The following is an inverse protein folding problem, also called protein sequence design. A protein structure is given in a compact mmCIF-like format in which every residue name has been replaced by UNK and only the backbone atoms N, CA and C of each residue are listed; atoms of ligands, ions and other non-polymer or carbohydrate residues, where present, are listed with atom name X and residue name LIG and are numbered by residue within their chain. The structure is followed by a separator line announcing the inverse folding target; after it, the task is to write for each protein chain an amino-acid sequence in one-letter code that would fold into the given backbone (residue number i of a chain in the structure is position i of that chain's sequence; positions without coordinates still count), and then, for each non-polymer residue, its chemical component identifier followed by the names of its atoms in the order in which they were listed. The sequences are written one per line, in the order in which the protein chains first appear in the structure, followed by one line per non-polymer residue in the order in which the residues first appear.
data_IF_955992232184
#
_entry.id   IF_955992232184
#
_cell.length_a   1.000
_cell.length_b   1.000
_cell.length_c   1.000
_cell.angle_alpha   90.00
_cell.angle_beta   90.00
_cell.angle_gamma   90.00
#
_symmetry.space_group_name_H-M   'P 1'
#
loop_
_entity.id
_entity.type
_entity.pdbx_description
1 polymer ?
#
# COMPACT_ATOMS: atom_id res chain seq x y z
N UNK A 1 54.80 17.09 39.68
CA UNK A 1 53.74 15.84 39.83
C UNK A 1 52.57 15.77 40.13
N UNK A 2 52.35 16.61 41.38
CA UNK A 2 51.05 16.71 41.95
C UNK A 2 49.87 17.31 41.00
N UNK A 3 50.22 18.40 40.14
CA UNK A 3 48.91 18.42 39.00
C UNK A 3 48.82 17.76 37.94
N UNK A 4 49.76 17.10 37.49
CA UNK A 4 49.85 15.95 36.57
C UNK A 4 48.63 14.92 37.16
N UNK A 5 48.79 14.45 38.38
CA UNK A 5 48.46 13.62 39.03
C UNK A 5 46.61 13.96 39.07
N UNK A 6 46.45 15.06 39.86
CA UNK A 6 45.05 15.39 39.69
C UNK A 6 44.21 15.51 38.62
N UNK A 7 45.22 15.89 37.46
CA UNK A 7 43.94 16.26 36.00
C UNK A 7 44.09 14.78 35.70
N UNK A 8 45.11 13.52 35.60
CA UNK A 8 44.94 12.40 35.35
C UNK A 8 43.38 11.76 36.35
N UNK A 9 43.34 11.96 37.43
CA UNK A 9 42.31 11.37 38.34
C UNK A 9 40.96 11.98 37.75
N UNK A 10 41.19 13.32 37.36
CA UNK A 10 39.79 13.90 36.89
C UNK A 10 39.71 13.12 35.30
N UNK A 11 40.49 13.61 34.79
CA UNK A 11 40.31 12.70 33.44
C UNK A 11 39.29 11.19 33.64
N UNK A 12 40.09 10.42 34.52
CA UNK A 12 39.43 8.82 35.20
C UNK A 12 37.86 8.81 34.94
N UNK A 13 38.03 10.19 36.16
CA UNK A 13 36.61 9.86 36.45
C UNK A 13 35.06 10.10 35.85
N UNK A 14 36.10 11.70 34.69
CA UNK A 14 35.19 11.97 33.93
C UNK A 14 35.09 10.56 33.04
N UNK A 15 36.25 10.10 32.33
CA UNK A 15 35.90 8.86 31.20
C UNK A 15 35.06 8.02 32.30
N UNK A 16 34.76 7.97 33.32
CA UNK A 16 33.87 6.12 33.83
C UNK A 16 32.32 6.84 33.65
N UNK A 17 32.49 8.53 33.86
CA UNK A 17 31.14 9.51 33.93
C UNK A 17 30.89 9.17 32.80
N UNK A 18 31.46 10.03 31.65
CA UNK A 18 30.90 9.50 30.14
C UNK A 18 30.35 7.95 30.32
N UNK A 19 31.19 6.67 30.43
CA UNK A 19 31.01 5.45 30.00
C UNK A 19 29.75 5.49 30.71
N UNK A 20 29.30 5.22 31.88
CA UNK A 20 28.07 5.39 32.35
C UNK A 20 26.85 5.71 31.37
N UNK A 21 27.16 7.28 31.25
CA UNK A 21 25.93 8.21 30.84
C UNK A 21 25.70 7.40 29.34
N UNK A 22 26.76 7.43 28.42
CA UNK A 22 26.50 6.59 27.43
C UNK A 22 26.22 5.09 27.46
N UNK A 23 26.56 4.15 28.60
CA UNK A 23 25.82 2.94 28.91
C UNK A 23 24.44 3.45 29.00
N UNK A 24 23.63 4.36 29.78
CA UNK A 24 22.19 4.74 30.47
C UNK A 24 21.77 5.04 28.89
N UNK A 25 22.52 5.99 28.29
CA UNK A 25 21.36 6.23 26.92
C UNK A 25 21.31 5.43 25.83
N UNK A 26 22.49 4.19 26.08
CA UNK A 26 22.11 2.56 24.91
C UNK A 26 21.52 2.04 25.54
N UNK A 27 20.47 2.42 26.79
CA UNK A 27 19.42 1.10 27.08
C UNK A 27 20.28 0.36 28.17
N UNK A 28 21.30 0.52 28.70
CA UNK A 28 21.63 -0.43 29.81
C UNK A 28 20.81 -0.05 31.42
N UNK A 29 20.28 -1.27 31.86
CA UNK A 29 19.70 -0.87 33.00
C UNK A 29 19.96 -1.42 34.01
N UNK A 30 20.37 -1.17 35.39
CA UNK A 30 20.78 -1.93 36.92
C UNK A 30 19.20 -2.81 36.85
N UNK A 31 19.74 -4.27 36.99
CA UNK A 31 19.18 -5.25 36.65
C UNK A 31 19.28 -5.40 38.31
N UNK A 32 18.94 -5.42 39.56
CA UNK A 32 18.60 -5.77 41.03
C UNK A 32 18.12 -7.21 41.11
N UNK A 33 17.55 -8.06 40.36
CA UNK A 33 17.37 -9.44 40.47
C UNK A 33 18.85 -10.28 39.98
N UNK A 34 19.28 -9.62 38.99
CA UNK A 34 20.28 -10.37 38.87
C UNK A 34 21.29 -10.13 38.25
N UNK A 35 22.37 -8.99 39.78
CA UNK A 35 23.54 -8.28 39.71
C UNK A 35 24.06 -8.08 39.26
N UNK A 36 23.56 -7.35 37.86
CA UNK A 36 24.17 -7.29 36.34
C UNK A 36 23.33 -6.61 35.65
N UNK A 37 24.29 -5.49 35.16
CA UNK A 37 23.82 -4.53 33.65
C UNK A 37 23.31 -5.45 32.82
N UNK A 38 22.41 -5.57 32.24
CA UNK A 38 21.56 -6.08 30.93
C UNK A 38 21.27 -4.80 29.96
N UNK A 39 21.67 -5.11 28.75
CA UNK A 39 21.12 -4.19 27.55
C UNK A 39 19.50 -4.31 27.84
N UNK A 40 18.62 -3.39 27.23
CA UNK A 40 17.05 -3.44 26.88
C UNK A 40 17.49 -3.66 26.01
N UNK A 41 16.09 -3.63 25.07
CA UNK A 41 15.49 -3.09 23.88
C UNK A 41 14.43 -2.24 23.83
N UNK A 42 13.52 -1.54 22.86
CA UNK A 42 12.48 -1.02 22.42
C UNK A 42 11.52 -1.60 21.46
N UNK A 43 10.46 -1.63 22.14
CA UNK A 43 9.60 -1.70 21.20
C UNK A 43 8.60 -0.56 21.17
N UNK A 44 8.31 0.15 19.67
CA UNK A 44 7.61 1.08 19.17
C UNK A 44 6.60 0.38 18.53
N UNK A 45 5.60 0.84 19.41
CA UNK A 45 3.90 -0.07 19.12
C UNK A 45 3.05 1.54 18.16
N UNK A 46 2.86 1.30 17.30
CA UNK A 46 1.71 2.22 16.63
C UNK A 46 0.84 1.50 16.00
N UNK A 47 -0.69 2.42 16.25
CA UNK A 47 -1.76 1.49 15.29
C UNK A 47 -2.62 2.40 14.77
N UNK A 48 -3.51 2.04 13.72
CA UNK A 48 -4.50 2.62 13.18
C UNK A 48 -6.11 2.09 13.01
N UNK A 49 -6.62 2.75 13.77
CA UNK A 49 -6.51 3.75 14.85
C UNK A 49 -5.70 4.15 15.73
N UNK A 50 -5.56 4.86 16.35
CA UNK A 50 -4.91 5.11 17.54
C UNK A 50 -5.67 4.28 19.14
N UNK A 51 -4.55 4.62 19.62
CA UNK A 51 -5.09 4.21 21.18
C UNK A 51 -5.83 2.63 21.69
N UNK A 52 -4.75 1.65 21.07
CA UNK A 52 -4.98 0.27 20.74
C UNK A 52 -4.44 -0.30 22.14
N UNK A 53 -4.66 -1.32 22.65
CA UNK A 53 -3.89 -1.76 23.76
C UNK A 53 -3.09 -2.62 23.56
N UNK A 54 -1.83 -2.88 24.26
CA UNK A 54 -0.41 -3.21 23.70
C UNK A 54 -0.49 -4.49 24.55
N UNK A 55 -0.96 -5.99 24.15
CA UNK A 55 -0.44 -6.80 25.09
C UNK A 55 1.32 -7.49 24.77
N UNK A 56 2.00 -8.17 25.42
CA UNK A 56 3.12 -8.42 25.44
C UNK A 56 3.17 -9.85 26.30
N UNK A 57 3.49 -10.89 25.53
CA UNK A 57 2.83 -12.46 25.68
C UNK A 57 2.33 -12.43 26.95
N UNK A 58 0.44 -11.35 26.22
CA UNK A 58 -0.61 -11.86 26.96
C UNK A 58 -1.05 -10.62 28.34
N UNK A 59 0.14 -9.87 28.19
CA UNK A 59 0.07 -9.17 29.72
C UNK A 59 0.04 -7.40 28.75
N UNK A 60 -0.97 -6.63 29.37
CA UNK A 60 -1.32 -5.44 29.18
C UNK A 60 -0.18 -4.62 29.44
N UNK A 61 0.69 -4.28 28.21
CA UNK A 61 1.85 -3.11 28.41
C UNK A 61 1.80 -1.45 28.71
N UNK A 62 0.51 -1.28 27.68
CA UNK A 62 0.12 0.42 27.49
C UNK A 62 -0.72 0.22 26.35
N UNK A 63 -0.69 1.55 25.57
CA UNK A 63 -1.57 1.17 24.41
C UNK A 63 -0.45 2.38 23.52
N UNK A 64 -0.88 2.10 22.18
CA UNK A 64 -0.40 2.76 21.56
C UNK A 64 0.25 4.02 20.74
N UNK A 65 1.23 4.15 19.78
CA UNK A 65 1.72 5.49 19.94
C UNK A 65 3.11 5.31 21.37
N UNK A 66 2.96 4.74 21.77
CA UNK A 66 4.20 4.24 23.44
C UNK A 66 5.54 3.52 22.63
N UNK A 67 6.57 3.75 23.34
CA UNK A 67 7.12 3.04 23.30
C UNK A 67 7.87 2.06 24.99
N UNK A 68 7.21 0.76 24.33
CA UNK A 68 7.62 -0.17 25.99
C UNK A 68 9.07 -0.81 25.95
N UNK A 69 9.80 -0.51 26.72
CA UNK A 69 11.05 -1.32 27.48
C UNK A 69 10.99 -2.80 27.46
N UNK A 70 11.25 -3.41 26.92
CA UNK A 70 11.66 -4.61 27.42
C UNK A 70 13.34 -5.34 27.55
N UNK A 71 13.39 -6.64 28.22
CA UNK A 71 14.24 -7.08 28.00
C UNK A 71 14.55 -7.67 26.47
N UNK A 72 15.82 -8.16 26.51
CA UNK A 72 16.05 -8.92 24.96
C UNK A 72 15.35 -10.29 25.03
N UNK A 73 14.70 -10.69 24.05
CA UNK A 73 13.74 -11.97 24.21
C UNK A 73 13.25 -11.75 23.11
N UNK A 74 12.24 -13.13 22.60
CA UNK A 74 11.20 -13.51 22.07
C UNK A 74 9.85 -13.01 22.57
N UNK A 75 9.14 -11.84 22.13
CA UNK A 75 7.67 -12.02 22.49
C UNK A 75 6.19 -11.99 21.56
N UNK A 76 5.39 -12.35 21.70
CA UNK A 76 4.04 -12.41 20.72
C UNK A 76 3.63 -10.82 21.77
N UNK A 77 3.14 -10.31 20.36
CA UNK A 77 2.57 -9.09 20.23
C UNK A 77 1.30 -9.15 20.28
N UNK A 78 0.67 -8.52 21.03
CA UNK A 78 -0.37 -8.34 20.06
C UNK A 78 -1.18 -6.76 20.47
N UNK A 79 -1.96 -6.24 19.36
CA UNK A 79 -2.34 -5.21 19.09
C UNK A 79 -3.41 -5.36 19.14
N UNK A 80 -4.45 -4.60 19.97
CA UNK A 80 -6.35 -5.56 20.00
C UNK A 80 -6.92 -3.69 20.83
N UNK A 81 -8.19 -3.55 20.07
CA UNK A 81 -8.84 -2.50 20.28
C UNK A 81 -10.40 -2.82 20.13
N UNK A 82 -11.42 -2.35 21.30
CA UNK A 82 -12.61 -2.96 21.05
C UNK A 82 -13.59 -2.14 19.74
N UNK A 83 -13.59 -3.40 19.30
CA UNK A 83 -14.65 -3.19 17.84
C UNK A 83 -14.14 -3.36 16.69
N UNK A 84 -12.81 -3.70 17.21
CA UNK A 84 -11.68 -3.94 15.66
C UNK A 84 -11.03 -5.70 16.02
N UNK A 85 -10.96 -6.11 14.62
CA UNK A 85 -9.62 -7.16 14.63
C UNK A 85 -8.49 -7.12 15.67
N UNK A 86 -8.24 -7.93 16.15
CA UNK A 86 -6.83 -7.71 17.19
C UNK A 86 -5.46 -7.99 15.80
N UNK A 87 -4.09 -7.32 15.39
CA UNK A 87 -3.31 -7.63 15.37
C UNK A 87 -2.18 -8.48 16.29
N UNK A 88 -1.76 -9.33 15.29
CA UNK A 88 -0.77 -10.44 16.51
C UNK A 88 0.60 -10.59 15.37
N UNK A 89 1.75 -10.56 16.15
CA UNK A 89 3.32 -10.77 15.61
C UNK A 89 4.20 -11.46 16.56
N UNK A 90 4.69 -11.89 16.27
CA UNK A 90 6.01 -12.78 16.87
C UNK A 90 7.21 -12.37 16.96
N UNK A 91 7.89 -11.27 17.65
CA UNK A 91 9.08 -10.14 17.52
C UNK A 91 9.84 -10.41 18.44
N UNK A 92 11.31 -11.02 17.45
CA UNK A 92 12.58 -10.98 18.51
C UNK A 92 13.27 -9.74 18.81
N UNK A 93 13.19 -9.02 19.88
CA UNK A 93 13.55 -8.11 20.42
C UNK A 93 14.64 -8.34 21.11
N UNK A 94 16.09 -7.27 20.56
CA UNK A 94 17.16 -7.83 20.77
C UNK A 94 17.78 -6.49 21.63
N UNK A 95 18.94 -6.77 22.72
CA UNK A 95 19.05 -5.15 23.23
C UNK A 95 20.21 -4.10 22.59
N UNK A 96 19.82 -3.10 23.10
CA UNK A 96 19.76 -1.75 22.91
C UNK A 96 19.12 -1.26 21.21
N UNK A 97 18.32 -2.31 20.40
CA UNK A 97 17.31 -1.83 19.27
C UNK A 97 16.29 -1.77 19.54
N UNK A 98 15.95 -0.93 18.24
CA UNK A 98 14.36 -0.13 18.78
C UNK A 98 13.79 -1.26 17.49
N UNK A 99 12.54 -1.98 17.33
CA UNK A 99 11.72 -2.84 17.40
C UNK A 99 10.27 -1.92 16.75
N UNK A 100 9.90 -2.02 15.73
CA UNK A 100 8.42 -1.16 15.34
C UNK A 100 6.94 -2.14 15.47
N UNK A 101 6.12 -2.18 16.09
CA UNK A 101 4.74 -2.82 15.54
C UNK A 101 4.05 -1.72 15.14
N UNK A 102 4.05 -1.38 13.51
CA UNK A 102 2.66 -0.89 13.52
C UNK A 102 1.57 -1.42 12.90
N UNK A 103 0.43 -1.31 13.39
CA UNK A 103 -1.03 -2.32 13.14
C UNK A 103 -1.85 -1.87 12.24
N UNK A 104 -2.59 -1.71 11.58
CA UNK A 104 -3.68 -1.63 10.95
C UNK A 104 -4.73 -2.37 11.62
N UNK A 105 -5.60 -1.92 12.40
CA UNK A 105 -6.91 -2.48 12.93
C UNK A 105 -8.24 -2.59 12.07
N UNK A 106 -8.90 -3.47 11.51
CA UNK A 106 -9.94 -3.76 10.69
C UNK A 106 -11.72 -3.83 11.76
N UNK A 107 -12.46 -2.84 11.65
CA UNK A 107 -13.37 -3.19 12.39
C UNK A 107 -14.01 -4.67 12.08
N UNK A 108 -14.81 -4.79 13.15
CA UNK A 108 -15.37 -6.14 13.31
C UNK A 108 -16.92 -5.86 12.69
N UNK A 109 -17.11 -4.47 12.70
CA UNK A 109 -18.95 -4.09 11.83
C UNK A 109 -18.63 -2.75 11.68
N UNK A 110 -17.99 -2.65 10.41
CA UNK A 110 -17.79 -1.97 9.43
C UNK A 110 -19.46 -0.86 9.42
N UNK A 111 -19.35 0.12 9.95
CA UNK A 111 -20.74 1.08 9.41
C UNK A 111 -20.75 1.74 8.29
N UNK A 112 -21.50 1.36 7.09
CA UNK A 112 -21.99 1.74 6.31
C UNK A 112 -22.89 3.01 6.34
N UNK A 113 -22.40 4.23 5.35
CA UNK A 113 -23.07 5.30 4.50
C UNK A 113 -23.50 5.87 3.60
N UNK A 114 -24.33 6.03 2.80
CA UNK A 114 -24.61 6.06 1.64
C UNK A 114 -23.67 6.87 1.19
N UNK A 115 -22.51 6.89 0.29
CA UNK A 115 -21.87 7.86 -0.44
C UNK A 115 -22.38 8.98 -1.24
N UNK A 116 -23.55 7.96 -2.16
CA UNK A 116 -24.31 9.49 -2.68
C UNK A 116 -25.48 9.86 -2.68
N UNK A 117 -26.09 10.66 -2.31
CA UNK A 117 -27.82 10.76 -2.65
C UNK A 117 -28.62 10.67 -3.85
N UNK A 118 -27.73 10.24 -5.07
CA UNK A 118 -28.08 9.48 -6.58
C UNK A 118 -27.89 8.13 -6.48
N UNK A 119 -28.63 7.07 -7.30
CA UNK A 119 -28.41 5.90 -7.40
C UNK A 119 -27.19 5.93 -8.19
N UNK A 120 -25.97 4.55 -7.74
CA UNK A 120 -25.22 4.84 -8.56
C UNK A 120 -25.48 3.26 -9.18
N UNK A 121 -25.31 3.42 -10.75
CA UNK A 121 -25.46 1.54 -11.75
C UNK A 121 -24.44 0.99 -11.24
N UNK A 122 -23.00 1.87 -11.20
CA UNK A 122 -21.25 0.90 -11.43
C UNK A 122 -20.51 2.09 -10.91
N UNK A 123 -19.23 1.27 -10.08
CA UNK A 123 -18.50 1.72 -9.49
C UNK A 123 -16.91 1.18 -9.60
N UNK A 124 -16.00 2.04 -10.21
CA UNK A 124 -14.70 1.83 -10.55
C UNK A 124 -13.47 2.12 -9.92
N UNK A 125 -12.47 1.44 -9.44
CA UNK A 125 -11.67 2.35 -9.11
C UNK A 125 -10.79 2.53 -9.70
N UNK A 126 -9.57 3.73 -9.51
CA UNK A 126 -8.66 4.00 -10.27
C UNK A 126 -7.55 2.84 -10.00
N UNK A 127 -6.44 2.76 -11.11
CA UNK A 127 -5.94 2.63 -11.06
C UNK A 127 -4.76 1.87 -9.84
N UNK A 128 -4.60 3.65 -8.73
CA UNK A 128 -4.13 3.93 -8.12
C UNK A 128 -4.79 3.64 -6.71
N UNK A 129 -6.33 3.26 -6.83
CA UNK A 129 -7.44 2.99 -6.17
C UNK A 129 -7.44 4.58 -4.98
N UNK A 130 -6.89 5.64 -5.78
CA UNK A 130 -6.89 6.88 -4.53
C UNK A 130 -8.14 7.94 -5.30
N UNK A 131 -9.06 7.08 -6.21
CA UNK A 131 -10.48 7.80 -6.46
C UNK A 131 -10.80 6.67 -7.13
N UNK A 132 -12.29 6.89 -7.49
CA UNK A 132 -13.29 6.18 -7.94
C UNK A 132 -14.75 6.90 -8.61
N UNK A 133 -14.63 6.37 -9.88
CA UNK A 133 -15.86 6.46 -10.80
C UNK A 133 -16.78 6.06 -10.60
N UNK A 134 -17.64 6.77 -10.41
CA UNK A 134 -19.39 6.52 -10.71
C UNK A 134 -20.02 6.67 -11.71
N UNK A 135 -21.05 5.61 -12.02
CA UNK A 135 -21.86 6.08 -12.98
C UNK A 135 -23.01 6.01 -12.55
N UNK A 136 -23.92 7.04 -12.48
CA UNK A 136 -25.35 7.14 -11.80
C UNK A 136 -26.30 7.08 -13.57
N UNK A 137 -27.32 6.18 -13.40
CA UNK A 137 -28.69 6.35 -14.37
C UNK A 137 -29.62 5.62 -13.84
N UNK A 138 -30.35 6.92 -13.43
CA UNK A 138 -31.75 6.94 -12.38
C UNK A 138 -32.54 7.76 -13.28
N UNK A 139 -32.64 7.67 -14.30
CA UNK A 139 -34.14 8.35 -15.27
C UNK A 139 -33.96 10.00 -14.91
N UNK A 140 -33.04 10.62 -14.17
CA UNK A 140 -32.96 11.93 -14.37
C UNK A 140 -31.68 12.75 -14.86
N UNK A 141 -32.41 13.41 -16.00
CA UNK A 141 -31.32 14.09 -16.88
C UNK A 141 -30.47 14.90 -16.37
N UNK A 142 -30.60 15.46 -15.14
CA UNK A 142 -29.83 17.02 -14.42
C UNK A 142 -28.59 16.00 -13.74
N UNK A 143 -29.06 14.79 -13.30
CA UNK A 143 -28.17 13.75 -12.14
C UNK A 143 -27.62 12.67 -12.57
N UNK A 144 -28.20 12.36 -13.93
CA UNK A 144 -27.50 10.66 -14.31
C UNK A 144 -26.46 11.31 -15.50
N UNK A 145 -25.37 10.48 -14.86
CA UNK A 145 -23.98 10.79 -15.55
C UNK A 145 -22.85 9.96 -14.59
N UNK A 146 -21.67 10.43 -15.16
CA UNK A 146 -20.51 10.25 -14.39
C UNK A 146 -19.72 10.94 -13.71
N UNK A 147 -19.08 10.46 -12.26
CA UNK A 147 -18.72 11.14 -11.21
C UNK A 147 -17.29 10.55 -10.98
N UNK A 148 -16.54 10.87 -10.30
CA UNK A 148 -15.27 11.13 -9.62
C UNK A 148 -15.75 11.43 -8.08
N UNK A 149 -15.18 10.24 -7.49
CA UNK A 149 -14.97 10.63 -5.89
C UNK A 149 -13.11 10.22 -5.92
N UNK A 150 -12.49 11.55 -4.46
CA UNK A 150 -11.18 10.93 -4.36
C UNK A 150 -11.57 10.07 -2.70
N UNK A 151 -11.04 9.13 -2.49
CA UNK A 151 -10.81 8.32 -1.71
C UNK A 151 -10.16 8.44 -0.04
N UNK A 152 -9.28 9.67 -0.52
CA UNK A 152 -8.50 9.89 0.54
C UNK A 152 -9.02 10.48 1.72
N UNK A 153 -9.51 9.77 2.86
CA UNK A 153 -9.81 10.44 4.10
C UNK A 153 -8.95 11.60 4.57
N UNK A 154 -9.11 12.78 4.09
CA UNK A 154 -8.85 13.72 4.74
C UNK A 154 -9.28 14.23 5.84
N UNK A 155 -9.01 14.04 6.45
CA UNK A 155 -9.76 14.66 8.24
C UNK A 155 -10.72 15.72 8.31
N UNK A 156 -10.12 16.93 7.38
CA UNK A 156 -10.69 17.54 6.87
C UNK A 156 -12.14 18.23 5.85
N UNK A 157 -12.17 16.77 5.04
CA UNK A 157 -13.24 16.57 3.78
C UNK A 157 -14.72 15.96 4.68
N UNK A 158 -15.13 16.59 5.37
CA UNK A 158 -16.88 16.87 6.03
C UNK A 158 -17.72 16.43 4.59
N UNK A 159 -17.05 16.43 3.49
CA UNK A 159 -18.02 16.13 2.38
C UNK A 159 -16.93 15.52 1.53
N UNK A 160 -16.92 14.01 0.96
CA UNK A 160 -16.39 13.38 -0.41
C UNK A 160 -16.90 14.47 -1.67
N UNK A 161 -15.87 15.30 -1.99
CA UNK A 161 -16.16 16.10 -2.77
C UNK A 161 -16.81 15.42 -4.52
N UNK A 162 -17.81 15.33 -4.63
CA UNK A 162 -18.47 14.25 -5.97
C UNK A 162 -17.79 15.02 -6.82
N UNK A 163 -16.98 15.40 -7.85
CA UNK A 163 -17.10 16.13 -8.95
C UNK A 163 -17.76 14.97 -10.12
N UNK A 164 -18.52 16.31 -10.75
CA UNK A 164 -19.30 15.78 -12.10
C UNK A 164 -18.35 15.93 -13.01
N UNK A 165 -18.05 14.73 -13.84
CA UNK A 165 -17.25 14.54 -14.77
C UNK A 165 -17.95 14.72 -16.78
N UNK A 166 -18.92 13.89 -16.59
CA UNK A 166 -20.23 13.74 -17.63
C UNK A 166 -21.30 13.51 -17.46
N UNK A 167 -22.22 14.39 -18.18
CA UNK A 167 -23.73 13.87 -18.14
C UNK A 167 -23.79 12.84 -19.01
N UNK A 168 -25.35 11.72 -18.45
CA UNK A 168 -25.27 10.67 -19.12
C UNK A 168 -26.06 11.45 -20.88
N UNK A 169 -26.51 12.72 -20.62
CA UNK A 169 -27.51 13.34 -21.78
C UNK A 169 -26.27 13.74 -22.95
N UNK A 170 -25.02 13.82 -22.62
CA UNK A 170 -24.08 14.01 -23.78
C UNK A 170 -24.08 12.68 -24.72
N UNK A 171 -24.16 11.03 -24.20
CA UNK A 171 -24.24 10.40 -24.76
C UNK A 171 -25.37 9.76 -25.89
N UNK A 172 -25.54 9.13 -26.64
CA UNK A 172 -26.34 8.82 -27.54
C UNK A 172 -27.63 7.76 -26.24
N UNK A 173 -28.55 8.01 -26.31
CA UNK A 173 -29.52 7.64 -25.71
C UNK A 173 -29.63 6.11 -25.55
N UNK A 174 -29.24 5.39 -26.61
CA UNK A 174 -29.00 3.72 -27.00
C UNK A 174 -27.81 3.18 -25.89
N UNK A 175 -26.87 4.00 -25.30
CA UNK A 175 -26.07 4.11 -24.08
C UNK A 175 -26.44 3.09 -22.91
N UNK A 176 -26.04 2.06 -21.62
CA UNK A 176 -26.41 2.09 -20.92
C UNK A 176 -25.41 2.27 -20.22
N UNK A 177 -25.07 2.54 -18.90
CA UNK A 177 -24.02 2.91 -17.91
C UNK A 177 -23.38 1.78 -17.86
N UNK A 178 -24.86 0.58 -16.96
CA UNK A 178 -24.55 -0.41 -16.43
C UNK A 178 -23.37 -1.54 -16.84
N UNK A 179 -23.26 -1.59 -18.60
CA UNK A 179 -22.49 -2.40 -19.56
C UNK A 179 -21.07 -1.82 -19.39
N UNK A 180 -21.09 -0.69 -18.90
CA UNK A 180 -20.11 0.40 -19.64
C UNK A 180 -18.30 -0.32 -19.02
N UNK A 181 -17.47 -0.47 -19.78
CA UNK A 181 -16.11 -0.54 -19.50
C UNK A 181 -15.25 0.57 -19.07
N UNK A 182 -14.46 0.17 -18.57
CA UNK A 182 -13.53 1.85 -18.35
C UNK A 182 -12.36 1.37 -18.64
N UNK A 183 -11.36 1.66 -18.92
CA UNK A 183 -9.83 1.49 -19.00
C UNK A 183 -9.14 3.07 -19.02
N UNK A 184 -8.30 3.12 -18.04
CA UNK A 184 -7.48 4.25 -17.35
C UNK A 184 -6.07 4.95 -18.63
N UNK A 185 -5.91 6.11 -18.25
CA UNK A 185 -4.49 6.33 -19.07
C UNK A 185 -3.45 5.86 -17.84
N UNK A 186 -2.07 5.37 -18.52
CA UNK A 186 -1.16 4.99 -17.09
C UNK A 186 -1.38 6.26 -16.12
N UNK A 187 -1.02 7.80 -16.65
CA UNK A 187 -1.37 8.93 -15.11
C UNK A 187 -2.50 8.93 -15.17
N UNK A 188 -3.48 8.22 -15.21
CA UNK A 188 -5.04 8.72 -15.18
C UNK A 188 -5.72 10.17 -15.25
N UNK A 189 -5.21 10.35 -16.31
CA UNK A 189 -5.40 12.06 -16.32
C UNK A 189 -6.54 11.62 -17.41
N UNK A 190 -6.77 10.62 -18.21
CA UNK A 190 -7.78 9.82 -19.21
C UNK A 190 -8.08 9.09 -18.91
N UNK A 191 -9.81 8.49 -19.46
CA UNK A 191 -10.00 7.39 -19.56
C UNK A 191 -11.23 7.35 -20.82
N UNK A 192 -10.96 5.84 -21.17
CA UNK A 192 -11.82 5.22 -22.01
C UNK A 192 -12.89 4.78 -21.85
N UNK A 193 -14.00 5.34 -21.73
CA UNK A 193 -15.33 4.74 -21.61
C UNK A 193 -16.20 3.64 -23.10
N UNK A 194 -15.85 2.33 -22.79
CA UNK A 194 -16.36 1.38 -23.94
C UNK A 194 -17.42 1.49 -23.62
N UNK A 195 -18.51 1.50 -24.30
CA UNK A 195 -19.85 0.99 -24.29
C UNK A 195 -20.05 -0.17 -25.22
N UNK A 196 -20.49 -1.80 -24.57
CA UNK A 196 -20.41 -2.84 -24.92
C UNK A 196 -22.21 -2.75 -24.59
N UNK A 197 -22.50 -4.48 -25.67
CA UNK A 197 -23.60 -4.75 -25.51
C UNK A 197 -22.93 -6.45 -25.60
N UNK A 198 -23.59 -7.06 -24.50
CA UNK A 198 -23.58 -8.49 -24.52
C UNK A 198 -24.46 -9.43 -24.85
N UNK A 199 -24.02 -10.09 -26.12
CA UNK A 199 -24.95 -10.81 -27.14
C UNK A 199 -24.91 -11.98 -26.00
N UNK A 200 -26.36 -12.56 -25.40
CA UNK A 200 -25.93 -14.39 -25.24
C UNK A 200 -26.48 -14.58 -26.60
N UNK A 201 -25.57 -15.75 -26.87
CA UNK A 201 -26.17 -16.85 -28.12
C UNK A 201 -27.08 -17.75 -27.45
N UNK A 202 -27.93 -17.70 -28.70
CA UNK A 202 -29.58 -18.85 -28.25
C UNK A 202 -29.01 -20.14 -27.91
N UNK A 203 -29.79 -20.72 -26.98
CA UNK A 203 -28.77 -22.39 -26.49
C UNK A 203 -29.19 -23.58 -27.69
N UNK A 204 -28.22 -23.66 -28.42
CA UNK A 204 -27.96 -24.12 -29.55
C UNK A 204 -27.81 -26.00 -28.82
N UNK A 205 -28.40 -26.75 -29.25
CA UNK A 205 -28.75 -28.26 -28.35
C UNK A 205 -27.72 -29.17 -28.74
N UNK A 206 -25.99 -28.91 -28.72
CA UNK A 206 -25.02 -29.18 -28.09
C UNK A 206 -23.77 -29.03 -27.31
N UNK A 207 -23.76 -29.57 -26.08
CA UNK A 207 -22.93 -29.30 -25.07
C UNK A 207 -21.56 -28.88 -24.95
N UNK A 208 -21.76 -27.61 -25.04
CA UNK A 208 -20.84 -26.26 -25.12
C UNK A 208 -21.53 -25.21 -24.25
N UNK A 209 -21.30 -24.53 -23.19
CA UNK A 209 -22.13 -23.31 -22.59
C UNK A 209 -21.22 -22.15 -23.60
N UNK A 210 -22.15 -21.70 -24.01
CA UNK A 210 -22.10 -20.60 -24.70
C UNK A 210 -21.06 -19.44 -24.65
N UNK A 211 -20.25 -18.90 -24.69
CA UNK A 211 -19.16 -18.06 -24.16
C UNK A 211 -20.04 -16.45 -24.48
N UNK A 212 -20.47 -15.70 -23.70
CA UNK A 212 -20.83 -14.51 -24.24
C UNK A 212 -20.12 -13.70 -25.83
N UNK A 213 -20.67 -13.04 -26.28
CA UNK A 213 -19.60 -12.33 -27.07
C UNK A 213 -20.08 -10.84 -26.86
N UNK A 214 -18.78 -10.17 -26.60
CA UNK A 214 -18.97 -8.73 -26.73
C UNK A 214 -18.87 -7.86 -27.51
N UNK A 215 -20.07 -7.03 -28.10
CA UNK A 215 -19.61 -6.20 -28.88
C UNK A 215 -19.67 -4.68 -28.34
N UNK A 216 -18.06 -4.16 -29.19
CA UNK A 216 -18.31 -2.92 -28.61
C UNK A 216 -19.18 -2.25 -29.52
N UNK A 217 -19.95 -1.08 -29.03
CA UNK A 217 -20.91 -0.36 -29.63
C UNK A 217 -20.20 1.31 -30.08
N UNK A 218 -19.64 1.39 -28.70
CA UNK A 218 -18.68 2.79 -29.36
C UNK A 218 -17.70 3.29 -28.05
N UNK A 219 -16.75 3.48 -28.47
CA UNK A 219 -15.71 4.18 -27.33
C UNK A 219 -15.59 5.50 -27.46
N UNK A 220 -15.39 6.37 -25.67
CA UNK A 220 -15.41 8.15 -25.75
C UNK A 220 -13.72 7.81 -24.90
N UNK A 221 -13.27 8.97 -25.05
CA UNK A 221 -12.20 9.51 -24.24
C UNK A 221 -12.82 10.37 -23.59
N UNK A 222 -12.38 10.73 -22.28
CA UNK A 222 -12.51 11.50 -21.50
C UNK A 222 -11.36 12.00 -20.77
N UNK A 223 -11.55 13.04 -20.03
CA UNK A 223 -10.54 13.49 -18.96
C UNK A 223 -10.96 13.28 -17.95
N UNK A 224 -10.07 12.91 -17.01
CA UNK A 224 -10.39 12.92 -15.28
C UNK A 224 -10.53 14.21 -14.27
N UNK A 225 -10.02 15.05 -14.98
CA UNK A 225 -9.73 16.15 -14.41
C UNK A 225 -10.50 17.60 -14.84
N UNK A 226 -11.59 17.30 -15.39
CA UNK A 226 -12.03 18.29 -15.89
C UNK A 226 -13.48 17.96 -16.74
N UNK A 227 -15.19 18.45 -16.59
CA UNK A 227 -15.81 18.24 -16.97
C UNK A 227 -16.40 17.74 -18.25
N UNK A 228 -16.53 17.05 -18.85
CA UNK A 228 -16.86 17.17 -20.53
C UNK A 228 -18.05 17.57 -20.57
N UNK A 229 -17.93 18.59 -21.55
CA UNK A 229 -19.58 18.91 -22.33
C UNK A 229 -19.32 18.14 -23.39
N UNK A 230 -18.49 17.67 -24.33
CA UNK A 230 -18.91 17.51 -25.69
C UNK A 230 -17.59 16.01 -25.78
N UNK A 231 -18.13 14.70 -25.71
CA UNK A 231 -17.53 13.13 -25.61
C UNK A 231 -16.39 12.89 -26.22
N UNK A 232 -15.45 12.98 -26.82
CA UNK A 232 -14.74 12.24 -27.97
C UNK A 232 -15.11 10.89 -28.47
N UNK A 233 -15.61 10.48 -29.50
CA UNK A 233 -15.68 9.49 -29.94
C UNK A 233 -14.14 8.88 -30.60
N UNK A 234 -13.77 7.97 -30.08
CA UNK A 234 -12.50 7.29 -30.50
C UNK A 234 -12.52 5.67 -30.95
N UNK A 235 -13.98 5.31 -31.07
CA UNK A 235 -13.90 3.59 -32.04
C UNK A 235 -13.33 3.42 -33.01
N UNK A 236 -12.87 4.35 -33.74
CA UNK A 236 -11.96 4.27 -34.86
C UNK A 236 -10.42 4.32 -34.46
N UNK A 237 -9.88 5.24 -33.68
CA UNK A 237 -8.47 5.50 -33.35
C UNK A 237 -8.28 4.64 -32.21
N UNK A 238 -8.68 4.15 -31.27
CA UNK A 238 -8.69 3.54 -30.17
C UNK A 238 -8.16 2.43 -29.94
N UNK A 239 -6.83 1.82 -31.11
CA UNK A 239 -5.94 1.12 -31.17
C UNK A 239 -4.74 1.88 -31.22
N UNK A 240 -4.66 2.88 -31.63
CA UNK A 240 -3.61 3.47 -31.49
C UNK A 240 -3.69 4.46 -30.35
N UNK A 241 -4.50 4.70 -29.00
CA UNK A 241 -4.27 5.18 -28.04
C UNK A 241 -3.90 3.80 -27.02
N UNK A 242 -4.44 3.13 -27.14
CA UNK A 242 -4.16 1.84 -26.43
C UNK A 242 -2.81 1.78 -26.77
N UNK A 243 -2.29 1.37 -27.52
CA UNK A 243 -0.74 1.44 -28.24
C UNK A 243 -0.08 2.62 -27.49
N UNK A 244 -0.29 3.84 -27.81
CA UNK A 244 0.18 4.30 -27.46
C UNK A 244 0.41 4.85 -25.34
N UNK A 245 -0.48 4.77 -24.80
CA UNK A 245 -1.00 3.84 -23.54
C UNK A 245 0.14 3.15 -22.93
N UNK A 246 0.10 2.22 -23.31
CA UNK A 246 1.08 0.73 -23.63
C UNK A 246 2.26 1.28 -23.41
N UNK A 247 2.81 1.79 -24.40
CA UNK A 247 3.95 2.84 -24.33
C UNK A 247 4.31 3.35 -23.25
N UNK A 248 3.40 4.51 -22.85
CA UNK A 248 3.46 5.44 -21.93
C UNK A 248 3.76 4.77 -19.96
N UNK A 249 3.02 3.54 -20.18
CA UNK A 249 3.30 2.25 -19.02
C UNK A 249 4.32 1.77 -19.28
N UNK A 250 5.05 1.19 -20.42
CA UNK A 250 6.47 0.40 -20.19
C UNK A 250 7.47 1.50 -19.82
N UNK A 251 7.46 2.88 -20.33
CA UNK A 251 8.39 3.87 -19.55
C UNK A 251 7.82 4.30 -18.52
N UNK A 252 6.71 4.80 -18.00
CA UNK A 252 6.58 5.00 -16.56
C UNK A 252 7.13 4.38 -15.68
N UNK A 253 7.07 2.48 -15.96
CA UNK A 253 7.42 1.30 -14.97
C UNK A 253 8.91 1.18 -15.15
N UNK A 254 9.73 1.63 -16.10
CA UNK A 254 11.01 1.51 -16.28
C UNK A 254 11.65 2.78 -15.67
N UNK A 255 11.01 3.66 -15.60
CA UNK A 255 11.37 5.11 -14.85
C UNK A 255 11.63 4.63 -13.29
N UNK A 256 10.14 3.86 -13.00
CA UNK A 256 10.16 3.67 -11.30
C UNK A 256 10.82 2.06 -11.18
N UNK A 257 11.61 1.38 -12.04
CA UNK A 257 12.71 0.35 -11.66
C UNK A 257 13.83 0.96 -11.44
N UNK A 258 14.40 1.84 -12.40
CA UNK A 258 15.46 2.46 -12.60
C UNK A 258 15.65 3.26 -10.91
N UNK A 259 14.65 3.45 -10.28
CA UNK A 259 15.14 4.31 -9.15
C UNK A 259 15.57 3.45 -7.81
N UNK A 260 15.38 1.76 -8.55
CA UNK A 260 15.66 0.82 -7.62
C UNK A 260 17.18 0.29 -7.84
N UNK A 261 17.70 0.06 -6.66
CA UNK A 261 19.00 -0.34 -6.78
C UNK A 261 19.60 -1.61 -7.77
N UNK A 262 20.70 -0.91 -8.41
CA UNK A 262 21.28 -2.26 -9.61
C UNK A 262 21.03 -3.61 -9.56
N UNK A 263 21.16 -4.02 -8.66
CA UNK A 263 21.05 -5.35 -7.90
C UNK A 263 19.45 -6.33 -8.32
N UNK A 264 18.58 -5.20 -7.68
CA UNK A 264 16.70 -5.31 -7.92
C UNK A 264 16.67 -5.10 -9.36
N UNK A 265 17.54 -4.20 -9.87
CA UNK A 265 17.04 -4.22 -11.74
C UNK A 265 17.76 -5.05 -12.71
N UNK A 266 18.58 -5.53 -12.31
CA UNK A 266 19.13 -6.66 -12.75
C UNK A 266 17.98 -7.58 -13.07
N UNK A 267 17.61 -8.24 -11.54
CA UNK A 267 16.46 -9.18 -11.63
C UNK A 267 15.36 -8.69 -12.49
N UNK A 268 14.84 -8.03 -12.46
CA UNK A 268 13.26 -7.44 -13.13
C UNK A 268 13.26 -8.19 -13.97
N UNK A 269 14.56 -8.64 -14.71
CA UNK A 269 14.23 -9.18 -15.65
C UNK A 269 13.39 -10.53 -15.75
N UNK A 270 13.74 -11.21 -14.88
CA UNK A 270 13.54 -12.17 -13.86
C UNK A 270 11.77 -12.36 -13.26
N UNK A 271 11.21 -11.39 -13.38
CA UNK A 271 9.93 -11.55 -12.66
C UNK A 271 9.10 -9.99 -13.73
N UNK A 272 7.92 -10.42 -13.65
CA UNK A 272 6.51 -9.55 -13.58
C UNK A 272 5.86 -8.81 -12.97
N UNK A 273 5.97 -7.43 -12.87
CA UNK A 273 5.88 -6.24 -11.68
C UNK A 273 4.00 -6.21 -11.87
N UNK A 274 3.09 -6.86 -10.67
CA UNK A 274 1.37 -6.73 -10.81
C UNK A 274 1.11 -5.38 -10.10
N UNK A 275 2.23 -4.53 -9.40
CA UNK A 275 2.10 -3.35 -9.13
C UNK A 275 3.18 -2.73 -8.13
N UNK A 276 3.23 -1.06 -7.75
CA UNK A 276 4.04 -0.77 -6.57
C UNK A 276 2.89 -0.11 -5.70
N UNK A 277 3.29 0.00 -4.62
CA UNK A 277 2.83 0.56 -3.42
C UNK A 277 2.68 1.79 -3.96
N UNK A 278 1.87 2.91 -3.41
CA UNK A 278 1.26 4.34 -3.32
C UNK A 278 2.53 4.99 -3.19
N UNK A 279 3.44 4.77 -1.85
CA UNK A 279 4.76 5.64 -1.85
C UNK A 279 5.68 5.15 -2.47
N UNK A 280 5.57 4.16 -3.64
CA UNK A 280 6.38 3.55 -4.52
C UNK A 280 7.80 3.27 -4.16
N UNK A 281 8.12 2.47 -2.97
CA UNK A 281 8.81 2.08 -1.96
C UNK A 281 8.85 0.51 -1.98
N UNK A 282 7.97 -0.17 -2.11
CA UNK A 282 7.72 -1.43 -2.25
C UNK A 282 7.22 -2.11 -3.97
N UNK A 283 7.66 -2.94 -4.33
CA UNK A 283 7.19 -3.86 -5.20
C UNK A 283 6.51 -4.93 -4.94
N UNK A 284 4.79 -4.92 -5.91
CA UNK A 284 4.60 -6.74 -6.14
C UNK A 284 4.95 -7.36 -7.36
N UNK A 285 5.52 -8.30 -7.03
CA UNK A 285 5.87 -8.83 -8.53
C UNK A 285 5.68 -10.67 -8.41
N UNK A 286 5.48 -10.89 -9.57
CA UNK A 286 5.24 -12.88 -9.70
C UNK A 286 6.68 -12.83 -10.50
N UNK A 287 7.63 -13.84 -9.78
CA UNK A 287 8.71 -14.33 -10.61
C UNK A 287 8.46 -15.36 -11.84
N UNK A 288 8.94 -15.08 -13.20
CA UNK A 288 8.56 -15.50 -14.53
C UNK A 288 10.01 -16.57 -14.35
N UNK A 289 11.29 -16.41 -14.33
CA UNK A 289 12.46 -17.44 -13.74
C UNK A 289 12.88 -17.49 -12.52
N UNK A 290 13.54 -18.60 -12.22
CA UNK A 290 14.32 -18.55 -10.94
C UNK A 290 15.74 -17.58 -10.80
N UNK A 291 15.64 -16.68 -10.32
CA UNK A 291 16.85 -15.87 -9.94
C UNK A 291 16.93 -16.02 -8.81
N UNK A 292 18.13 -14.48 -8.07
CA UNK A 292 18.56 -14.86 -7.01
C UNK A 292 18.87 -12.80 -6.82
N UNK A 293 17.51 -12.60 -5.87
CA UNK A 293 18.01 -10.78 -5.62
C UNK A 293 19.24 -10.68 -4.57
N UNK A 294 20.36 -10.32 -5.07
CA UNK A 294 21.47 -10.33 -4.15
C UNK A 294 21.42 -9.00 -3.27
N UNK A 295 21.95 -9.30 -2.00
CA UNK A 295 22.30 -8.00 -0.86
C UNK A 295 22.45 -6.72 -1.47
N UNK A 296 21.39 -5.90 -1.23
CA UNK A 296 21.65 -4.41 -1.43
C UNK A 296 23.15 -3.38 -0.80
N UNK A 297 21.91 -3.58 0.11
CA UNK A 297 22.58 -2.80 1.51
C UNK A 297 23.59 -3.52 2.30
N UNK A 298 24.84 -3.45 2.74
CA UNK A 298 26.15 -4.04 3.07
C UNK A 298 26.49 -2.82 4.42
N UNK A 299 26.75 -3.31 5.16
CA UNK A 299 25.61 -4.39 6.13
C UNK A 299 24.06 -4.18 6.37
N UNK A 300 23.66 -5.50 6.48
CA UNK A 300 22.14 -5.34 6.42
C UNK A 300 21.72 -4.64 7.49
N UNK A 301 20.37 -3.80 7.19
CA UNK A 301 19.90 -3.15 8.37
C UNK A 301 19.89 -4.03 9.55
N UNK A 302 20.08 -3.15 10.61
CA UNK A 302 19.20 -3.48 11.70
C UNK A 302 17.84 -3.11 12.23
N UNK A 303 17.41 -3.97 13.24
CA UNK A 303 15.79 -4.03 13.58
C UNK A 303 15.22 -3.80 12.21
N UNK A 304 15.23 -4.47 10.84
CA UNK A 304 14.26 -4.21 9.94
C UNK A 304 13.48 -5.65 10.74
N UNK A 305 12.22 -5.36 9.48
CA UNK A 305 11.01 -6.52 9.46
C UNK A 305 11.63 -7.87 9.58
N UNK A 306 10.79 -8.53 10.48
CA UNK A 306 11.80 -10.11 11.17
C UNK A 306 10.88 -10.99 10.31
N UNK A 307 10.51 -11.13 9.05
CA UNK A 307 9.54 -12.20 8.18
C UNK A 307 10.52 -12.88 7.42
N UNK A 308 10.49 -14.21 7.98
CA UNK A 308 11.96 -15.36 6.99
C UNK A 308 12.02 -14.76 5.72
N UNK A 309 13.05 -14.53 5.03
CA UNK A 309 13.62 -14.02 3.97
C UNK A 309 14.46 -14.92 3.28
N UNK A 310 13.45 -15.36 2.10
CA UNK A 310 14.91 -16.19 0.69
C UNK A 310 14.56 -15.59 -0.32
N UNK A 311 15.90 -15.36 -0.51
CA UNK A 311 16.47 -14.35 -1.72
C UNK A 311 16.50 -15.06 -3.04
N UNK A 312 16.05 -16.42 -2.64
CA UNK A 312 16.11 -17.00 -4.50
C UNK A 312 14.49 -17.16 -4.94
N UNK A 313 14.39 -16.67 -5.89
CA UNK A 313 12.77 -16.90 -6.71
C UNK A 313 12.71 -18.01 -7.23
N UNK A 314 10.97 -18.50 -6.78
CA UNK A 314 10.52 -19.51 -7.32
C UNK A 314 9.61 -19.35 -8.41
N UNK A 315 9.88 -19.67 -9.76
CA UNK A 315 8.47 -19.19 -10.66
C UNK A 315 7.11 -19.41 -10.22
N UNK A 316 6.32 -18.65 -10.73
CA UNK A 316 5.16 -18.45 -10.53
C UNK A 316 4.88 -18.23 -9.02
N UNK A 317 5.70 -17.59 -8.23
CA UNK A 317 5.13 -17.67 -6.96
C UNK A 317 5.34 -15.91 -6.32
N UNK A 318 4.35 -14.91 -6.06
CA UNK A 318 4.17 -14.12 -5.65
C UNK A 318 5.00 -13.37 -4.35
N UNK A 319 5.56 -12.13 -4.68
CA UNK A 319 6.69 -11.79 -3.67
C UNK A 319 6.69 -10.12 -3.76
N UNK A 320 6.72 -9.36 -2.42
CA UNK A 320 6.96 -7.97 -2.11
C UNK A 320 8.65 -7.96 -1.82
N UNK A 321 9.15 -7.00 -2.88
CA UNK A 321 10.26 -6.24 -2.44
C UNK A 321 10.69 -4.61 -2.02
N UNK A 322 10.96 -4.56 -0.22
CA UNK A 322 10.92 -3.42 0.07
C UNK A 322 12.10 -2.37 -0.16
N UNK A 323 11.86 -1.38 -0.70
CA UNK A 323 13.79 -0.64 -1.11
C UNK A 323 13.91 0.13 -0.03
N UNK A 324 13.59 0.24 0.96
CA UNK A 324 14.01 0.66 2.39
C UNK A 324 14.49 -0.06 2.74
N UNK A 325 14.24 -1.20 3.35
CA UNK A 325 14.90 -2.52 3.89
C UNK A 325 15.26 -3.38 3.60
N UNK A 326 15.70 -2.98 2.06
CA UNK A 326 16.27 -3.93 1.38
C UNK A 326 15.77 -5.28 1.73
N UNK A 327 14.78 -5.85 1.60
CA UNK A 327 14.21 -6.65 2.31
C UNK A 327 13.20 -7.68 1.37
N UNK A 328 12.72 -8.54 1.25
CA UNK A 328 12.18 -9.45 0.49
C UNK A 328 11.45 -10.14 0.95
N UNK A 329 9.26 -10.20 1.31
CA UNK A 329 8.95 -10.40 2.42
C UNK A 329 7.72 -11.50 0.83
#
# INVERSE_FOLDING_TARGET
MRFIITRLILLAIFAGALYVVVGFARGYRLDFRQQGFSPTGILVASSAPDGAKILVNGELKGATNSSITVKPGVYDVEIAQDGYLSWKKRLTIKGELVIKADALLFPINPSLSPLTSFGVVKAIATKSHEKTILFSETNNAEKDGIYLIDNSNSPLARINSQKLLALKSIFPSNFSFTEAQVEFSPNEKQMLVSFVEVVQPAPTARNKKPQPQTIVKAIYLLPTDEVTLNPFDVTNSVAAIRDAWSTEDIEVRAKLIETFKKPVVKASTAFNILGFSPDETKILYEATQSATIEQVIKPPLIATNQTPEERTLKPGSVYIYDKKEDKKL
#
